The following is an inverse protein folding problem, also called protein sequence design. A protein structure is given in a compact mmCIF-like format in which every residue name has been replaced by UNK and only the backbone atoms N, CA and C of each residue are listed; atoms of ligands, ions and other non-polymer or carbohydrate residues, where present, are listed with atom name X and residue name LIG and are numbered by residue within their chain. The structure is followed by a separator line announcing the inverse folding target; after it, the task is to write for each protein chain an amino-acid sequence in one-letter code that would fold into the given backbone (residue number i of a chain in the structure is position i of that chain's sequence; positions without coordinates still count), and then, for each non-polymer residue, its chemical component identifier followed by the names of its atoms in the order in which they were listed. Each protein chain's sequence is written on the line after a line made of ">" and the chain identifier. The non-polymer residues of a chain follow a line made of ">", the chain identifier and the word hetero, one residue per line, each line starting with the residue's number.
data_IF_572368239697
#
_entry.id   IF_572368239697
#
_cell.length_a   1.000
_cell.length_b   1.000
_cell.length_c   1.000
_cell.angle_alpha   90.00
_cell.angle_beta   90.00
_cell.angle_gamma   90.00
#
_symmetry.space_group_name_H-M   'P 1'
#
loop_
_entity.id
_entity.type
_entity.pdbx_description
1 polymer ?
#
# COMPACT_ATOMS: atom_id res chain seq x y z
N UNK A 1 23.04 -14.84 -19.85
CA UNK A 1 23.04 -13.38 -20.16
C UNK A 1 22.62 -12.58 -18.76
N UNK A 2 23.13 -11.93 -18.57
CA UNK A 2 22.95 -11.14 -17.17
C UNK A 2 23.77 -11.37 -16.05
N UNK A 3 24.35 -12.89 -15.78
CA UNK A 3 25.10 -13.51 -14.50
C UNK A 3 24.29 -13.61 -13.61
N UNK A 4 24.39 -14.47 -12.34
CA UNK A 4 23.67 -14.98 -11.31
C UNK A 4 23.26 -13.54 -10.43
N UNK A 5 23.70 -12.34 -10.28
CA UNK A 5 22.80 -11.12 -9.70
C UNK A 5 21.79 -10.55 -10.51
N UNK A 6 21.58 -11.23 -11.92
CA UNK A 6 20.23 -10.80 -12.68
C UNK A 6 19.05 -11.10 -11.88
N UNK A 7 17.87 -10.31 -11.20
CA UNK A 7 16.85 -10.83 -11.00
C UNK A 7 15.61 -9.95 -12.06
N UNK A 8 14.69 -10.59 -12.65
CA UNK A 8 13.52 -9.71 -13.19
C UNK A 8 12.51 -9.03 -12.07
N UNK A 9 11.36 -8.45 -12.32
CA UNK A 9 11.04 -7.43 -11.91
C UNK A 9 9.89 -8.68 -10.85
N UNK A 10 9.32 -9.78 -12.10
CA UNK A 10 8.55 -10.86 -11.02
C UNK A 10 9.45 -11.25 -9.95
N UNK A 11 10.66 -11.39 -9.38
CA UNK A 11 11.05 -11.57 -8.32
C UNK A 11 10.98 -10.97 -6.77
N UNK A 12 10.69 -9.31 -7.35
CA UNK A 12 10.64 -8.70 -5.99
C UNK A 12 8.66 -8.29 -6.15
N UNK A 13 7.98 -8.46 -7.39
CA UNK A 13 6.72 -8.73 -6.91
C UNK A 13 6.35 -9.54 -5.71
N UNK A 14 6.97 -10.86 -6.20
CA UNK A 14 6.89 -12.11 -5.57
C UNK A 14 7.47 -12.04 -4.13
N UNK A 15 8.60 -11.09 -3.79
CA UNK A 15 9.15 -10.97 -2.76
C UNK A 15 7.94 -9.82 -2.06
N UNK A 16 7.62 -8.71 -2.22
CA UNK A 16 6.45 -8.22 -1.90
C UNK A 16 5.17 -8.49 -1.25
N UNK A 17 4.76 -9.54 -2.32
CA UNK A 17 3.35 -10.05 -1.90
C UNK A 17 3.54 -11.29 -1.51
N UNK A 18 4.63 -12.00 -0.98
CA UNK A 18 4.63 -13.22 0.17
C UNK A 18 4.73 -12.35 1.37
N UNK A 19 5.37 -10.98 1.50
CA UNK A 19 5.71 -10.24 2.86
C UNK A 19 4.60 -9.79 3.24
N UNK A 20 4.14 -8.60 2.73
CA UNK A 20 2.70 -8.08 2.80
C UNK A 20 1.00 -8.77 2.36
N UNK A 21 1.33 -10.05 1.99
CA UNK A 21 -0.06 -10.82 1.88
C UNK A 21 -0.12 -12.41 2.88
N UNK A 22 1.42 -12.14 3.56
CA UNK A 22 1.47 -13.40 4.35
C UNK A 22 -0.38 -13.57 5.72
N UNK A 23 0.09 -14.89 5.93
CA UNK A 23 -1.60 -14.73 7.10
C UNK A 23 -1.26 -14.31 8.17
N UNK A 24 0.04 -14.72 8.82
CA UNK A 24 -0.27 -13.81 10.41
C UNK A 24 0.12 -12.46 10.23
N UNK A 25 0.69 -12.09 9.28
CA UNK A 25 0.28 -10.63 9.63
C UNK A 25 1.06 -9.90 7.79
N UNK A 26 0.97 -8.46 7.85
CA UNK A 26 2.07 -7.47 7.19
C UNK A 26 3.88 -7.94 7.69
N UNK A 27 4.51 -7.86 7.41
CA UNK A 27 5.73 -7.46 7.65
C UNK A 27 6.71 -6.52 6.77
N UNK A 28 6.13 -6.10 6.38
CA UNK A 28 6.40 -4.62 5.34
C UNK A 28 5.46 -3.39 5.79
N UNK A 29 4.37 -3.40 6.32
CA UNK A 29 3.30 -2.40 6.22
C UNK A 29 2.76 -2.08 7.99
N UNK A 30 1.83 -1.12 7.67
CA UNK A 30 1.59 -1.11 9.79
C UNK A 30 2.67 -0.88 10.56
N UNK A 31 3.87 -0.88 9.95
CA UNK A 31 4.96 -1.07 11.33
C UNK A 31 6.04 -0.05 11.02
N UNK A 32 7.05 0.43 11.56
CA UNK A 32 8.44 1.61 11.88
C UNK A 32 9.40 0.76 10.62
N UNK A 33 9.41 -0.81 10.19
CA UNK A 33 9.81 -1.09 9.10
C UNK A 33 9.61 -0.68 7.72
N UNK A 34 8.84 -0.31 7.45
CA UNK A 34 7.95 0.62 6.09
C UNK A 34 8.94 1.10 5.29
N UNK A 35 10.24 1.83 6.07
CA UNK A 35 10.90 2.70 4.76
C UNK A 35 12.14 1.95 5.07
N UNK A 36 12.63 1.28 5.68
CA UNK A 36 13.98 0.31 5.93
C UNK A 36 13.62 -0.55 4.55
N UNK A 37 12.55 -1.46 4.74
CA UNK A 37 12.61 -2.28 3.65
C UNK A 37 11.68 -1.76 2.57
N UNK A 38 11.38 -0.89 2.37
CA UNK A 38 11.00 -0.32 0.82
C UNK A 38 12.20 0.25 0.07
N UNK A 39 12.68 0.87 1.12
CA UNK A 39 14.31 1.51 0.48
C UNK A 39 15.49 0.14 0.04
N UNK A 40 15.02 -1.06 0.79
CA UNK A 40 16.28 -2.09 0.32
C UNK A 40 15.43 -2.59 -0.58
N UNK A 41 14.09 -3.01 -1.29
CA UNK A 41 14.06 -3.56 -2.44
C UNK A 41 13.47 -2.74 -3.29
N UNK A 42 13.94 -1.76 -3.71
CA UNK A 42 14.31 -0.74 -4.52
C UNK A 42 15.82 -0.49 -5.25
N UNK A 43 16.19 -0.27 -4.03
CA UNK A 43 17.58 -0.61 -3.94
C UNK A 43 18.14 -2.07 -4.70
N UNK A 44 17.83 -3.33 -4.29
CA UNK A 44 17.96 -4.89 -4.91
C UNK A 44 17.38 -4.51 -6.40
N UNK A 45 16.19 -3.80 -6.78
CA UNK A 45 15.83 -3.90 -8.06
C UNK A 45 16.94 -2.79 -8.78
N UNK A 46 16.78 -1.50 -8.13
CA UNK A 46 18.09 -0.79 -9.05
C UNK A 46 18.97 -1.98 -9.08
N UNK A 47 19.39 -2.57 -8.21
CA UNK A 47 21.22 -3.28 -9.02
C UNK A 47 20.50 -4.71 -10.03
N UNK A 48 19.53 -5.09 -10.20
CA UNK A 48 18.72 -6.04 -10.71
C UNK A 48 18.93 -5.29 -12.00
N UNK A 49 18.34 -4.13 -12.65
CA UNK A 49 18.41 -3.13 -13.75
C UNK A 49 20.32 -2.95 -14.21
N UNK A 50 20.72 -2.03 -13.39
CA UNK A 50 22.35 -2.35 -13.63
C UNK A 50 23.31 -3.13 -13.53
N UNK A 51 22.96 -4.21 -13.11
CA UNK A 51 23.35 -5.48 -14.10
C UNK A 51 23.35 -5.50 -15.44
N UNK A 52 22.20 -4.92 -15.90
CA UNK A 52 21.86 -5.17 -17.48
C UNK A 52 22.43 -3.53 -18.31
N UNK A 53 22.27 -2.81 -17.35
CA UNK A 53 22.92 -1.13 -18.02
C UNK A 53 23.18 -0.63 -16.64
N UNK A 54 24.99 -0.37 -16.01
CA UNK A 54 25.47 0.24 -14.73
C UNK A 54 25.12 1.36 -15.26
N UNK A 55 24.47 2.17 -15.84
CA UNK A 55 25.00 3.97 -15.93
C UNK A 55 22.93 3.57 -15.41
N UNK A 56 22.33 3.24 -15.35
CA UNK A 56 21.06 3.59 -14.90
C UNK A 56 20.85 3.43 -13.02
N UNK A 57 20.14 4.62 -12.97
CA UNK A 57 19.31 4.68 -11.29
C UNK A 57 17.82 4.87 -11.16
N UNK A 58 17.41 4.21 -10.28
CA UNK A 58 15.99 3.76 -10.46
C UNK A 58 15.54 5.66 -9.50
N UNK A 59 14.45 6.49 -10.88
CA UNK A 59 13.89 7.39 -10.34
C UNK A 59 13.03 7.47 -9.09
N UNK A 60 12.99 8.82 -8.76
CA UNK A 60 11.83 9.21 -8.06
C UNK A 60 10.65 9.82 -8.85
N UNK A 61 9.61 9.94 -8.08
CA UNK A 61 8.29 10.17 -8.49
C UNK A 61 8.22 11.51 -7.77
N UNK A 62 8.19 13.01 -8.00
CA UNK A 62 7.35 14.10 -7.07
C UNK A 62 6.00 14.11 -6.68
N UNK A 63 5.14 13.20 -6.42
CA UNK A 63 3.70 12.96 -6.14
C UNK A 63 3.43 14.31 -5.88
N UNK A 64 4.16 15.53 -5.19
CA UNK A 64 3.46 16.68 -4.53
C UNK A 64 3.08 17.29 -6.04
N UNK A 65 4.17 17.41 -6.98
CA UNK A 65 4.02 17.98 -7.84
C UNK A 65 2.25 18.13 -8.99
N UNK A 66 1.79 16.82 -8.54
CA UNK A 66 0.96 16.57 -9.64
C UNK A 66 -0.69 16.80 -8.15
N UNK A 67 -0.20 16.03 -7.07
CA UNK A 67 -1.55 16.70 -6.18
C UNK A 67 -1.45 17.99 -5.73
N UNK A 68 -0.57 18.51 -6.13
CA UNK A 68 -0.58 20.20 -5.59
C UNK A 68 -1.02 20.92 -7.35
N UNK A 69 -1.11 20.66 -8.60
CA UNK A 69 -2.01 20.74 -9.67
C UNK A 69 -3.32 20.31 -9.18
N UNK A 70 -3.30 19.13 -8.82
CA UNK A 70 -4.92 19.35 -8.63
C UNK A 70 -5.72 19.56 -8.17
N UNK A 71 -4.52 20.46 -6.67
CA UNK A 71 -5.73 21.38 -5.46
C UNK A 71 -5.90 22.42 -6.50
N UNK A 72 -4.82 22.93 -7.10
CA UNK A 72 -5.01 24.37 -7.83
C UNK A 72 -5.62 24.62 -8.81
N UNK A 73 -5.77 23.88 -10.05
CA UNK A 73 -6.50 23.91 -11.39
C UNK A 73 -8.04 22.63 -11.48
N UNK A 74 -7.90 22.41 -10.30
CA UNK A 74 -9.14 21.48 -10.48
C UNK A 74 -9.87 20.96 -8.87
N UNK A 75 -9.77 22.53 -7.89
CA UNK A 75 -10.58 22.56 -6.67
C UNK A 75 -10.20 21.06 -6.03
N UNK A 76 -9.26 20.56 -6.06
CA UNK A 76 -8.86 19.46 -4.94
C UNK A 76 -9.78 17.93 -6.15
N UNK A 77 -10.46 17.96 -6.86
CA UNK A 77 -10.95 16.84 -7.82
C UNK A 77 -10.31 16.16 -8.29
N UNK A 78 -10.07 15.16 -7.53
CA UNK A 78 -8.96 13.85 -8.12
C UNK A 78 -9.32 12.98 -9.21
N UNK A 79 -10.65 12.84 -9.88
CA UNK A 79 -10.76 12.44 -11.27
C UNK A 79 -9.86 12.93 -12.42
N UNK A 80 -9.30 14.35 -12.29
CA UNK A 80 -8.15 14.97 -12.98
C UNK A 80 -6.96 14.14 -13.04
N UNK A 81 -6.80 13.53 -12.16
CA UNK A 81 -5.31 13.36 -11.95
C UNK A 81 -4.62 12.03 -12.49
N UNK A 82 -5.35 11.22 -13.31
CA UNK A 82 -5.26 10.93 -14.97
C UNK A 82 -4.33 11.76 -16.11
N UNK A 83 -4.70 12.59 -15.90
CA UNK A 83 -4.58 13.55 -16.88
C UNK A 83 -3.02 14.39 -16.94
N UNK A 84 -1.98 13.89 -15.75
CA UNK A 84 -1.00 14.40 -15.23
C UNK A 84 -0.37 13.65 -16.68
N UNK A 85 0.95 14.43 -16.76
CA UNK A 85 1.93 13.78 -17.92
C UNK A 85 2.53 12.26 -17.73
N UNK A 86 2.83 11.86 -16.04
CA UNK A 86 3.30 10.56 -15.62
C UNK A 86 2.35 9.96 -15.86
N UNK A 87 0.70 9.84 -16.43
CA UNK A 87 0.09 8.49 -16.91
C UNK A 87 0.17 8.67 -18.46
N UNK A 88 0.65 9.93 -19.37
CA UNK A 88 0.70 9.70 -20.66
C UNK A 88 1.94 8.42 -21.19
N UNK A 89 0.97 7.86 -22.12
CA UNK A 89 1.84 6.87 -22.91
C UNK A 89 3.37 6.63 -22.49
N UNK A 90 3.98 7.52 -22.73
CA UNK A 90 5.58 7.42 -22.55
C UNK A 90 6.07 7.51 -21.08
N UNK A 91 4.85 7.29 -19.97
CA UNK A 91 5.29 7.43 -18.63
C UNK A 91 4.79 6.55 -18.28
N UNK A 92 4.26 6.27 -17.12
CA UNK A 92 3.21 5.33 -16.75
C UNK A 92 2.28 4.64 -17.16
N UNK A 93 1.24 5.43 -18.42
CA UNK A 93 0.40 5.04 -19.41
C UNK A 93 -1.02 5.21 -18.54
N UNK A 94 -2.09 5.22 -18.98
CA UNK A 94 -3.53 5.47 -18.28
C UNK A 94 -4.42 4.48 -18.72
N UNK A 95 -4.82 4.19 -17.43
CA UNK A 95 -5.73 2.84 -17.46
C UNK A 95 -7.25 3.36 -17.77
N UNK A 96 -7.65 4.72 -18.25
CA UNK A 96 -8.91 5.24 -17.87
C UNK A 96 -9.87 4.81 -19.25
N UNK A 97 -10.02 3.38 -19.12
CA UNK A 97 -10.93 2.55 -19.86
C UNK A 97 -11.56 1.61 -18.76
N UNK A 98 -12.83 0.63 -20.02
CA UNK A 98 -13.71 -0.63 -19.13
C UNK A 98 -12.59 -1.45 -18.45
N UNK A 99 -11.64 -1.57 -19.14
CA UNK A 99 -10.02 -2.67 -18.84
C UNK A 99 -10.00 -2.29 -17.42
N UNK A 100 -9.59 -1.01 -17.22
CA UNK A 100 -8.80 -0.66 -15.76
C UNK A 100 -7.48 -1.20 -16.15
N UNK A 101 -7.06 -1.14 -17.06
CA UNK A 101 -5.78 -1.37 -17.42
C UNK A 101 -4.95 -0.34 -18.67
N UNK A 102 -3.91 -0.59 -18.50
CA UNK A 102 -2.61 0.33 -19.67
C UNK A 102 -3.24 -0.38 -20.91
N UNK A 103 -3.68 0.74 -21.68
CA UNK A 103 -3.61 0.12 -23.34
C UNK A 103 -2.64 0.26 -24.20
N UNK A 104 -1.87 1.53 -24.29
CA UNK A 104 -0.97 2.21 -24.84
C UNK A 104 0.19 2.76 -24.20
N UNK A 105 1.16 2.92 -24.92
CA UNK A 105 2.66 3.20 -24.68
C UNK A 105 3.78 2.09 -24.10
N UNK A 106 4.63 1.61 -22.93
CA UNK A 106 5.52 0.76 -22.73
C UNK A 106 5.00 -0.10 -22.27
N UNK A 107 4.28 0.19 -21.38
CA UNK A 107 3.13 -0.51 -20.01
C UNK A 107 2.04 -1.44 -20.59
N UNK A 108 1.74 -1.00 -21.73
CA UNK A 108 0.01 -1.51 -22.37
C UNK A 108 0.35 -3.21 -21.93
N UNK A 109 -0.72 -3.42 -21.23
CA UNK A 109 -1.38 -4.73 -20.83
C UNK A 109 0.04 -5.55 -20.87
N UNK A 110 0.47 -4.64 -19.80
CA UNK A 110 1.47 -5.52 -18.45
C UNK A 110 0.68 -6.58 -17.86
N UNK A 111 1.26 -7.74 -17.66
CA UNK A 111 0.47 -9.09 -17.18
C UNK A 111 1.08 -8.92 -15.54
N UNK A 112 0.14 -9.77 -14.78
CA UNK A 112 0.34 -9.66 -13.39
C UNK A 112 0.87 -11.20 -13.98
N UNK A 113 2.17 -11.09 -13.01
CA UNK A 113 3.09 -13.08 -12.96
C UNK A 113 2.12 -13.22 -12.28
N UNK A 114 1.50 -14.74 -13.20
CA UNK A 114 1.44 -15.89 -12.60
C UNK A 114 2.67 -17.08 -11.94
N UNK A 115 1.99 -18.27 -11.29
CA UNK A 115 2.98 -18.99 -11.16
C UNK A 115 3.46 -20.13 -12.33
N UNK A 116 4.68 -20.35 -12.18
CA UNK A 116 5.09 -21.67 -12.40
C UNK A 116 6.39 -21.54 -11.19
N UNK A 117 7.26 -20.74 -10.53
CA UNK A 117 8.73 -21.14 -9.92
C UNK A 117 8.91 -20.08 -8.74
N UNK A 118 8.63 -20.46 -7.43
CA UNK A 118 9.14 -19.69 -6.70
C UNK A 118 10.95 -19.49 -6.75
N UNK A 119 10.92 -18.08 -7.38
CA UNK A 119 12.87 -17.82 -7.17
C UNK A 119 13.07 -17.94 -6.05
N UNK A 120 12.51 -17.25 -4.96
CA UNK A 120 12.72 -17.16 -3.48
C UNK A 120 12.93 -18.04 -2.64
N UNK A 121 14.06 -18.58 -2.53
CA UNK A 121 14.86 -19.86 -1.48
C UNK A 121 14.02 -20.02 -0.34
N UNK A 122 13.65 -19.10 0.31
CA UNK A 122 12.77 -19.39 1.48
C UNK A 122 11.42 -19.49 1.29
N UNK A 123 10.78 -19.57 0.41
CA UNK A 123 9.08 -19.51 0.29
C UNK A 123 9.07 -20.93 -0.02
N UNK A 124 7.62 -22.04 0.35
CA UNK A 124 7.97 -23.23 -0.83
C UNK A 124 6.57 -23.37 -2.07
N UNK A 125 6.17 -22.50 -1.62
CA UNK A 125 5.16 -21.56 -2.74
C UNK A 125 4.45 -20.38 -2.70
N UNK A 126 4.56 -19.89 -3.80
CA UNK A 126 4.12 -18.36 -4.58
C UNK A 126 2.85 -18.31 -3.71
N UNK A 127 2.57 -16.95 -3.20
CA UNK A 127 1.35 -16.29 -2.54
C UNK A 127 0.89 -15.85 -3.92
N UNK A 128 -0.51 -16.26 -4.18
CA UNK A 128 -1.15 -16.29 -5.39
C UNK A 128 -2.81 -16.19 -4.68
N UNK A 129 -3.56 -15.26 -5.69
CA UNK A 129 -4.63 -15.56 -5.55
C UNK A 129 -5.60 -16.23 -5.95
N UNK A 130 -6.90 -16.87 -6.19
CA UNK A 130 -7.77 -17.97 -6.77
C UNK A 130 -7.85 -18.45 -8.04
N UNK A 131 -7.22 -17.12 -8.81
CA UNK A 131 -6.91 -17.64 -10.30
C UNK A 131 -5.25 -17.70 -10.75
N UNK A 132 -4.58 -17.88 -9.74
CA UNK A 132 -3.14 -17.96 -9.83
C UNK A 132 -1.93 -17.08 -10.06
N UNK A 133 -2.77 -16.01 -9.97
CA UNK A 133 -1.76 -14.58 -10.33
C UNK A 133 -0.95 -13.80 -8.95
N UNK A 134 -0.03 -13.33 -8.80
CA UNK A 134 0.73 -12.89 -7.79
C UNK A 134 -0.14 -11.55 -7.17
N UNK A 135 -1.06 -12.17 -6.34
CA UNK A 135 -2.07 -11.01 -5.60
C UNK A 135 -2.53 -12.13 -4.19
N UNK A 136 -2.36 -10.49 -3.64
CA UNK A 136 -3.19 -11.04 -2.22
C UNK A 136 -4.18 -12.52 -2.33
N UNK A 137 -4.15 -13.54 -1.29
CA UNK A 137 -5.06 -14.52 -1.23
C UNK A 137 -6.35 -14.15 -1.19
N UNK A 138 -6.65 -12.86 -0.47
CA UNK A 138 -7.92 -12.50 -0.04
C UNK A 138 -8.36 -11.14 -1.51
N UNK A 139 -7.83 -10.87 -2.77
CA UNK A 139 -7.57 -10.19 -3.81
C UNK A 139 -8.49 -11.36 -5.13
N UNK A 140 -9.56 -11.79 -5.08
CA UNK A 140 -9.60 -12.50 -6.21
C UNK A 140 -9.83 -11.77 -7.48
N UNK A 141 -9.59 -11.02 -7.80
CA UNK A 141 -9.27 -10.28 -9.12
C UNK A 141 -8.98 -11.21 -9.78
N UNK A 142 -10.08 -11.41 -11.07
CA UNK A 142 -9.43 -12.47 -12.30
C UNK A 142 -8.59 -12.02 -13.46
N UNK A 143 -8.86 -10.55 -13.44
CA UNK A 143 -7.80 -9.80 -14.51
C UNK A 143 -5.91 -10.34 -14.76
N UNK A 144 -5.90 -10.82 -15.94
CA UNK A 144 -4.14 -11.14 -16.16
C UNK A 144 -3.62 -9.81 -16.34
N UNK A 145 -3.84 -8.85 -16.24
CA UNK A 145 -3.10 -7.60 -16.52
C UNK A 145 -3.34 -6.41 -15.20
N UNK A 146 -2.24 -5.70 -15.26
CA UNK A 146 -1.87 -4.44 -14.18
C UNK A 146 -3.52 -3.56 -14.22
N UNK A 147 -4.00 -3.79 -13.01
CA UNK A 147 -5.24 -3.14 -12.63
C UNK A 147 -5.41 -2.05 -11.84
N UNK A 148 -5.44 -0.68 -12.78
CA UNK A 148 -5.51 0.57 -11.56
C UNK A 148 -7.48 0.93 -12.07
N UNK A 149 -8.40 0.60 -10.97
CA UNK A 149 -9.92 1.62 -10.61
C UNK A 149 -9.78 2.99 -10.61
N UNK A 150 -8.61 3.41 -10.69
CA UNK A 150 -8.47 5.07 -10.86
C UNK A 150 -9.30 5.93 -10.28
N UNK A 151 -9.27 6.43 -8.58
CA UNK A 151 -9.72 7.29 -7.78
C UNK A 151 -11.51 6.95 -7.80
N UNK A 152 -11.24 5.53 -8.45
CA UNK A 152 -12.86 4.81 -7.44
C UNK A 152 -12.84 3.76 -6.26
N UNK A 153 -13.33 4.24 -5.50
CA UNK A 153 -13.31 2.80 -4.27
C UNK A 153 -14.78 2.55 -4.54
N UNK A 154 -15.34 2.00 -5.11
CA UNK A 154 -16.60 1.17 -4.91
C UNK A 154 -17.74 2.22 -4.91
N UNK A 155 -17.44 3.42 -6.00
CA UNK A 155 -18.32 4.89 -5.81
C UNK A 155 -18.10 5.53 -5.38
N UNK A 156 -17.36 5.82 -4.52
CA UNK A 156 -16.87 6.65 -3.63
C UNK A 156 -15.55 7.31 -4.29
N UNK A 157 -15.53 8.33 -4.45
CA UNK A 157 -13.89 9.30 -4.48
C UNK A 157 -13.09 9.21 -3.28
N UNK A 158 -11.93 9.10 -3.19
CA UNK A 158 -10.83 9.30 -2.06
C UNK A 158 -10.69 10.25 -1.19
N UNK A 159 -10.89 10.96 -2.04
CA UNK A 159 -10.59 12.56 -1.23
C UNK A 159 -11.48 13.30 -0.20
N UNK A 160 -12.99 12.20 -0.46
CA UNK A 160 -13.70 12.20 0.63
C UNK A 160 -13.61 12.45 2.11
N UNK A 161 -12.27 11.56 2.26
CA UNK A 161 -11.78 11.40 3.59
C UNK A 161 -10.61 11.24 3.14
N UNK A 162 -9.84 10.71 2.43
CA UNK A 162 -8.04 10.36 2.48
C UNK A 162 -7.62 11.94 0.89
N UNK A 163 -6.44 12.66 2.05
CA UNK A 163 -5.84 13.79 1.56
C UNK A 163 -4.92 12.99 0.27
N UNK A 164 -4.74 13.38 -1.25
CA UNK A 164 -3.66 13.09 -1.88
C UNK A 164 -2.56 14.02 -1.26
N UNK A 165 -1.45 13.23 -1.03
CA UNK A 165 -0.31 14.24 -0.94
C UNK A 165 -0.07 15.27 -2.26
N UNK A 166 0.38 16.39 -1.63
CA UNK A 166 1.06 17.89 -1.91
C UNK A 166 2.00 18.45 -0.91
N UNK A 167 2.16 19.63 -1.07
CA UNK A 167 3.47 20.20 -0.59
C UNK A 167 2.94 20.33 1.06
N UNK A 168 1.41 20.43 1.45
CA UNK A 168 1.39 20.77 2.72
C UNK A 168 1.71 19.46 3.81
N UNK A 169 1.23 18.11 2.91
CA UNK A 169 1.38 16.82 3.79
C UNK A 169 3.27 16.20 3.96
N UNK A 170 3.81 16.57 2.87
CA UNK A 170 5.27 16.48 2.85
C UNK A 170 5.98 17.36 3.52
N UNK A 171 5.47 18.42 4.09
CA UNK A 171 6.08 19.64 4.70
C UNK A 171 5.90 19.35 6.32
N UNK A 172 4.40 18.83 6.73
CA UNK A 172 4.01 18.47 7.68
C UNK A 172 4.56 17.11 7.89
N UNK A 173 5.13 16.47 7.34
CA UNK A 173 5.89 15.09 7.72
C UNK A 173 7.37 15.33 8.10
N UNK A 174 7.97 16.46 7.54
CA UNK A 174 9.26 17.36 7.54
C UNK A 174 8.89 17.90 9.23
N UNK A 175 7.93 18.70 9.71
CA UNK A 175 7.59 19.90 10.77
C UNK A 175 7.15 19.17 12.17
N UNK A 176 6.60 18.62 12.07
CA UNK A 176 5.50 17.84 12.84
C UNK A 176 5.80 16.62 13.73
N UNK A 177 6.70 15.40 13.15
CA UNK A 177 7.63 14.51 13.42
C UNK A 177 8.52 14.95 13.70
N UNK A 178 9.07 14.72 15.07
CA UNK A 178 10.25 15.41 15.32
C UNK A 178 11.07 14.14 15.73
N UNK A 179 10.24 12.80 16.34
CA UNK A 179 11.01 11.79 16.45
C UNK A 179 11.15 10.83 15.47
N UNK A 180 12.23 9.83 15.69
CA UNK A 180 12.00 8.64 14.37
C UNK A 180 11.08 7.83 14.27
N UNK A 181 10.62 7.32 15.64
CA UNK A 181 9.46 6.67 16.00
C UNK A 181 8.11 7.29 15.43
N UNK A 182 7.49 8.92 15.27
CA UNK A 182 6.48 9.38 14.93
C UNK A 182 6.49 9.76 13.79
N UNK A 183 7.94 9.64 13.09
CA UNK A 183 7.66 9.81 11.27
C UNK A 183 7.74 8.87 10.54
N UNK A 184 8.50 7.50 11.17
CA UNK A 184 8.14 6.36 10.21
C UNK A 184 6.81 6.29 10.42
N UNK A 185 6.40 5.90 11.65
CA UNK A 185 5.11 6.00 12.14
C UNK A 185 3.85 6.70 10.67
N UNK A 186 4.07 7.71 10.86
CA UNK A 186 3.30 9.12 9.55
C UNK A 186 3.71 8.66 8.14
N UNK A 187 4.79 8.16 8.27
CA UNK A 187 5.48 7.97 6.08
C UNK A 187 4.42 7.50 5.47
N UNK A 188 4.32 6.11 5.84
CA UNK A 188 3.67 4.94 5.09
C UNK A 188 1.45 5.48 4.58
N UNK A 189 1.50 6.53 5.92
CA UNK A 189 -0.15 6.83 5.48
C UNK A 189 0.61 8.14 4.64
N UNK A 190 -0.40 9.26 5.50
CA UNK A 190 -0.83 10.75 4.83
C UNK A 190 0.08 10.87 3.81
N UNK A 191 1.38 11.12 4.17
CA UNK A 191 2.32 11.40 2.76
C UNK A 191 3.00 10.49 1.86
N UNK A 192 2.04 9.38 1.74
CA UNK A 192 2.11 8.45 0.81
C UNK A 192 1.31 7.32 0.39
N UNK A 193 0.43 6.37 1.35
CA UNK A 193 -0.39 5.60 1.54
C UNK A 193 -1.45 6.28 0.48
N UNK A 194 -2.05 7.28 0.60
CA UNK A 194 -3.01 7.80 -0.37
C UNK A 194 -3.28 8.02 -2.10
N UNK A 195 -1.81 7.83 -2.69
CA UNK A 195 -1.04 7.37 -3.57
C UNK A 195 -1.46 5.78 -4.17
N UNK A 196 -1.54 4.65 -3.26
CA UNK A 196 -1.89 3.77 -3.12
C UNK A 196 -3.66 3.62 -3.70
N UNK A 197 -4.25 4.15 -3.03
CA UNK A 197 -5.25 4.67 -2.92
C UNK A 197 -6.08 5.12 -4.29
N UNK A 198 -5.33 5.90 -4.33
CA UNK A 198 -5.71 6.78 -5.97
C UNK A 198 -5.86 5.94 -7.23
N UNK A 199 -4.57 5.49 -7.20
CA UNK A 199 -4.29 4.68 -8.65
C UNK A 199 -4.82 3.60 -8.20
N UNK A 200 -4.69 2.57 -7.38
CA UNK A 200 -5.20 1.09 -7.20
C UNK A 200 -6.91 1.14 -7.51
N UNK A 201 -7.53 1.57 -6.50
CA UNK A 201 -8.59 1.66 -6.49
C UNK A 201 -9.46 0.44 -6.05
N UNK A 202 -11.00 0.15 -5.65
CA UNK A 202 -11.47 -0.76 -5.57
C UNK A 202 -12.82 -1.26 -6.40
N UNK A 203 -13.61 -1.90 -6.75
CA UNK A 203 -14.42 -2.24 -7.26
C UNK A 203 -14.96 -3.70 -6.89
N UNK A 204 -16.64 -3.95 -7.75
CA UNK A 204 -17.30 -5.08 -7.40
C UNK A 204 -17.79 -4.62 -6.14
N UNK A 205 -18.12 -3.75 -5.39
CA UNK A 205 -18.91 -3.64 -4.37
C UNK A 205 -19.95 -2.41 -3.99
N UNK A 206 -19.97 -1.45 -5.28
CA UNK A 206 -20.95 -0.24 -5.31
C UNK A 206 -22.21 -0.71 -5.20
N UNK A 207 -22.75 -1.59 -5.25
CA UNK A 207 -24.07 -2.63 -5.21
C UNK A 207 -24.21 -2.68 -4.09
N UNK A 208 -23.15 -3.25 -3.20
CA UNK A 208 -23.25 -4.13 -1.89
C UNK A 208 -23.65 -2.53 -0.78
N UNK A 209 -23.14 -1.92 -1.35
CA UNK A 209 -22.76 -0.75 -0.16
C UNK A 209 -24.12 0.41 -0.80
N UNK A 210 -24.38 0.46 -1.74
CA UNK A 210 -25.80 1.19 -1.96
C UNK A 210 -26.95 0.67 -0.96
N UNK A 211 -27.20 -0.76 -1.52
CA UNK A 211 -28.22 -1.72 -0.77
C UNK A 211 -27.59 -0.91 0.76
N UNK A 212 -26.65 -0.56 1.48
CA UNK A 212 -26.30 -0.47 2.38
C UNK A 212 -27.33 0.85 2.72
N UNK A 213 -27.46 2.02 2.15
CA UNK A 213 -28.13 3.14 2.05
C UNK A 213 -29.49 3.01 1.88
N UNK A 214 -29.76 2.88 0.91
CA UNK A 214 -31.37 2.82 0.41
C UNK A 214 -31.74 1.02 1.20
N UNK A 215 -31.78 0.48 1.71
CA UNK A 215 -32.40 -0.52 2.35
C UNK A 215 -32.51 -0.98 3.57
N UNK A 216 -31.14 -0.59 4.13
CA UNK A 216 -30.39 -1.20 5.97
C UNK A 216 -30.84 0.17 6.42
N UNK A 217 -30.82 1.70 5.68
CA UNK A 217 -31.06 2.66 6.52
C UNK A 217 -29.50 3.03 7.08
N UNK A 218 -28.35 2.91 6.58
CA UNK A 218 -27.15 3.17 7.23
C UNK A 218 -26.82 4.45 6.66
N UNK A 219 -26.22 5.58 7.79
CA UNK A 219 -26.06 6.54 6.99
C UNK A 219 -25.15 6.92 5.95
N UNK A 220 -25.40 7.50 4.98
CA UNK A 220 -24.37 7.81 3.48
C UNK A 220 -22.79 8.20 4.05
N UNK A 221 -22.33 8.95 5.02
CA UNK A 221 -21.21 9.54 5.25
C UNK A 221 -20.59 7.93 5.52
N UNK A 222 -21.25 7.27 6.56
CA UNK A 222 -20.55 6.28 7.39
C UNK A 222 -20.87 4.95 6.06
N UNK A 223 -21.19 4.78 5.28
CA UNK A 223 -21.11 3.59 4.07
C UNK A 223 -19.63 4.42 3.04
N UNK A 224 -19.82 5.45 2.92
CA UNK A 224 -18.78 6.40 2.24
C UNK A 224 -17.55 5.71 3.36
N UNK A 225 -17.25 5.94 4.72
CA UNK A 225 -15.87 5.57 4.98
C UNK A 225 -15.83 3.70 4.59
N UNK A 226 -17.02 3.09 4.80
CA UNK A 226 -16.88 1.40 4.42
C UNK A 226 -16.19 1.46 3.54
N UNK A 227 -16.44 2.24 2.03
CA UNK A 227 -15.74 1.85 0.83
C UNK A 227 -14.94 2.32 0.18
N UNK A 228 -13.90 3.45 1.23
CA UNK A 228 -12.74 3.83 1.67
C UNK A 228 -12.18 2.82 2.11
N UNK A 229 -12.40 1.72 3.15
CA UNK A 229 -11.68 0.99 3.79
C UNK A 229 -12.10 0.19 3.79
N UNK A 230 -12.71 -0.95 2.29
CA UNK A 230 -13.12 -1.91 2.17
C UNK A 230 -11.52 -2.71 1.94
N UNK A 231 -10.49 -2.01 1.43
CA UNK A 231 -9.07 -2.98 1.14
C UNK A 231 -8.59 -3.55 2.47
N UNK A 232 -9.05 -2.68 3.29
CA UNK A 232 -8.47 -3.25 5.03
C UNK A 232 -9.35 -4.11 5.42
N UNK A 233 -10.40 -3.90 5.59
CA UNK A 233 -11.35 -5.24 6.72
C UNK A 233 -11.32 -6.11 5.63
N UNK A 234 -11.08 -6.42 3.78
CA UNK A 234 -10.88 -7.45 3.28
C UNK A 234 -9.76 -7.95 3.98
N UNK A 235 -8.53 -7.40 3.73
CA UNK A 235 -7.13 -7.90 4.54
C UNK A 235 -7.60 -8.21 6.10
N UNK A 236 -8.15 -7.87 7.09
CA UNK A 236 -8.11 -8.06 8.36
C UNK A 236 -9.18 -9.57 8.39
N UNK A 237 -10.39 -9.55 7.59
CA UNK A 237 -10.92 -10.71 7.88
C UNK A 237 -10.28 -11.73 7.16
N UNK A 238 -9.73 -11.83 6.12
CA UNK A 238 -8.79 -12.90 5.87
C UNK A 238 -7.97 -13.20 6.88
N UNK A 239 -6.71 -12.44 7.39
CA UNK A 239 -6.08 -12.90 8.47
C UNK A 239 -6.62 -13.61 9.86
N UNK A 240 -7.70 -12.95 10.45
CA UNK A 240 -8.00 -12.89 11.31
C UNK A 240 -9.47 -13.52 11.66
N UNK A 241 -9.73 -13.62 11.12
CA UNK A 241 -11.04 -14.49 11.23
C UNK A 241 -10.82 -16.34 10.14
N UNK A 242 -9.65 -16.70 10.31
CA UNK A 242 -8.97 -17.70 9.75
C UNK A 242 -10.21 -18.95 9.13
N UNK A 243 -11.41 -19.17 9.99
CA UNK A 243 -12.00 -20.56 9.94
C UNK A 243 -14.01 -20.08 9.12
N UNK A 244 -13.73 -18.20 9.32
CA UNK A 244 -15.01 -17.46 9.24
C UNK A 244 -14.94 -17.21 7.89
N UNK A 245 -13.92 -15.95 7.29
CA UNK A 245 -13.90 -15.41 6.01
C UNK A 245 -12.98 -16.41 5.24
N UNK A 246 -13.47 -16.99 4.43
CA UNK A 246 -12.49 -17.86 3.70
C UNK A 246 -12.74 -17.41 1.96
N UNK A 247 -11.35 -17.49 1.03
CA UNK A 247 -10.78 -17.74 0.01
C UNK A 247 -11.03 -18.11 -0.97
N UNK A 248 -11.60 -18.40 -2.15
CA UNK A 248 -11.16 -19.65 -2.89
C UNK A 248 -9.59 -19.69 -3.89
N UNK A 249 -9.64 -21.48 -3.26
CA UNK A 249 -8.18 -21.37 -3.19
C UNK A 249 -7.57 -21.46 -4.91
N UNK A 250 -8.61 -21.95 -5.92
CA UNK A 250 -8.42 -22.34 -7.31
C UNK A 250 -10.35 -21.59 -7.79
N UNK A 251 -9.49 -21.25 -9.00
CA UNK A 251 -11.03 -20.66 -10.11
C UNK A 251 -10.32 -20.72 -11.04
N UNK A 252 -10.93 -21.43 -12.35
CA UNK A 252 -10.67 -21.57 -13.59
C UNK A 252 -10.68 -20.39 -14.50
N UNK A 253 -9.91 -19.89 -15.11
CA UNK A 253 -10.13 -18.12 -16.21
C UNK A 253 -11.43 -18.65 -16.77
N UNK A 254 -12.52 -19.23 -16.92
CA UNK A 254 -13.48 -19.62 -17.55
C UNK A 254 -14.67 -19.19 -16.33
N UNK A 255 -14.24 -19.44 -15.12
CA UNK A 255 -15.44 -18.82 -13.79
C UNK A 255 -15.52 -17.53 -14.13
N UNK A 256 -16.96 -17.35 -13.89
CA UNK A 256 -17.31 -15.67 -13.86
C UNK A 256 -16.86 -15.50 -12.66
N UNK A 257 -16.20 -14.10 -12.80
CA UNK A 257 -15.65 -13.21 -11.41
C UNK A 257 -16.50 -13.18 -10.29
N UNK A 258 -17.55 -12.78 -10.78
CA UNK A 258 -19.00 -12.78 -9.43
C UNK A 258 -19.12 -14.13 -8.98
N UNK A 259 -19.03 -15.06 -9.42
CA UNK A 259 -18.76 -16.64 -8.76
C UNK A 259 -17.41 -17.17 -8.12
N UNK A 260 -16.48 -16.16 -8.67
CA UNK A 260 -15.10 -16.85 -8.00
C UNK A 260 -14.81 -15.55 -6.34
N UNK A 261 -15.50 -15.54 -5.50
CA UNK A 261 -15.10 -14.34 -4.66
C UNK A 261 -15.32 -15.26 -3.28
N UNK A 262 -14.45 -14.71 -2.08
CA UNK A 262 -14.59 -14.48 -0.81
C UNK A 262 -15.90 -14.73 0.24
N UNK A 263 -15.59 -15.84 0.88
CA UNK A 263 -17.27 -15.88 1.47
C UNK A 263 -16.86 -16.06 3.31
N UNK A 264 -18.05 -15.71 3.67
CA UNK A 264 -18.35 -15.72 5.10
C UNK A 264 -18.81 -17.25 5.45
N UNK A 265 -18.32 -18.12 6.55
CA UNK A 265 -19.29 -18.91 7.01
C UNK A 265 -19.81 -18.60 8.35
N UNK A 266 -21.07 -19.32 8.07
CA UNK A 266 -22.32 -19.31 8.73
C UNK A 266 -22.01 -20.33 9.72
N UNK A 267 -21.53 -20.42 10.98
CA UNK A 267 -21.89 -21.64 11.67
C UNK A 267 -22.68 -21.22 12.48
N UNK A 268 -24.19 -22.48 12.07
CA UNK A 268 -25.34 -22.61 12.08
C UNK A 268 -25.44 -22.60 13.71
N UNK A 269 -24.19 -23.31 14.48
CA UNK A 269 -24.39 -23.39 16.25
C UNK A 269 -24.44 -22.22 17.06
N UNK A 270 -24.03 -21.13 16.46
CA UNK A 270 -24.05 -19.72 17.31
C UNK A 270 -25.49 -18.81 16.88
N UNK A 271 -26.83 -19.24 16.34
CA UNK A 271 -27.76 -18.71 16.12
C UNK A 271 -27.83 -16.97 16.38
N UNK A 272 -26.97 -16.29 17.43
CA UNK A 272 -27.15 -14.77 18.08
C UNK A 272 -26.00 -14.31 18.36
N UNK A 273 -24.75 -15.00 17.15
CA UNK A 273 -23.91 -13.81 17.31
C UNK A 273 -22.92 -13.58 16.05
N UNK A 274 -22.87 -15.20 15.23
CA UNK A 274 -21.85 -15.02 14.36
C UNK A 274 -21.41 -13.33 13.32
N UNK A 275 -22.73 -12.82 13.34
CA UNK A 275 -22.27 -11.27 12.54
C UNK A 275 -21.23 -10.52 13.06
N UNK A 276 -21.28 -10.64 14.69
CA UNK A 276 -20.86 -9.98 15.79
C UNK A 276 -19.12 -9.79 15.38
N UNK A 277 -18.50 -10.86 15.08
CA UNK A 277 -17.33 -11.27 14.55
C UNK A 277 -16.44 -10.10 13.12
N UNK A 278 -17.50 -10.30 12.34
CA UNK A 278 -17.40 -10.04 11.54
C UNK A 278 -17.57 -8.01 11.39
N UNK A 279 -18.33 -7.80 12.01
CA UNK A 279 -18.75 -6.11 12.71
C UNK A 279 -17.75 -5.70 13.09
N UNK A 280 -17.26 -6.58 14.37
CA UNK A 280 -15.57 -6.30 14.51
C UNK A 280 -14.41 -5.74 13.98
N UNK A 281 -14.64 -6.26 13.00
CA UNK A 281 -13.78 -6.09 11.80
C UNK A 281 -13.78 -5.26 10.82
N UNK A 282 -15.23 -5.58 10.36
CA UNK A 282 -15.40 -4.18 9.74
C UNK A 282 -15.50 -2.66 9.60
N UNK A 283 -16.05 -2.62 11.60
CA UNK A 283 -16.11 -1.14 12.70
C UNK A 283 -14.78 -1.42 12.98
N UNK A 284 -13.67 -0.55 11.86
CA UNK A 284 -12.61 -0.29 12.47
C UNK A 284 -12.68 1.14 13.56
N UNK A 285 -12.55 0.74 14.75
CA UNK A 285 -12.38 1.81 15.00
C UNK A 285 -10.47 2.16 15.73
N UNK A 286 -10.00 2.86 14.68
CA UNK A 286 -8.74 3.44 14.67
C UNK A 286 -8.99 4.68 15.63
N UNK A 287 -8.05 4.89 16.67
CA UNK A 287 -7.67 5.79 17.13
C UNK A 287 -7.28 6.86 16.31
N UNK A 288 -8.62 7.99 16.27
CA UNK A 288 -8.56 9.30 15.79
C UNK A 288 -7.80 10.39 16.95
N UNK A 289 -6.25 10.20 16.75
CA UNK A 289 -5.92 11.73 17.43
C UNK A 289 -4.87 12.12 16.58
N UNK A 290 -4.16 11.34 15.73
CA UNK A 290 -2.52 12.27 15.10
C UNK A 290 -2.63 11.86 13.06
N UNK A 291 -4.12 11.00 13.00
CA UNK A 291 -3.56 10.65 11.19
C UNK A 291 -4.36 11.20 10.29
N UNK A 292 -5.73 11.84 11.27
CA UNK A 292 -6.15 12.36 9.92
C UNK A 292 -7.59 11.28 9.24
N UNK A 293 -7.40 10.27 9.57
CA UNK A 293 -8.03 9.22 9.22
C UNK A 293 -9.22 8.66 10.40
N UNK A 294 -10.39 9.28 10.30
CA UNK A 294 -11.12 8.28 11.41
C UNK A 294 -11.59 7.26 10.56
N UNK A 295 -11.72 5.91 11.71
CA UNK A 295 -12.10 4.95 11.35
C UNK A 295 -13.78 5.03 11.38
N UNK A 296 -13.91 3.54 10.86
CA UNK A 296 -15.42 3.11 10.80
C UNK A 296 -15.89 3.22 12.19
N UNK A 297 -16.80 3.89 12.61
CA UNK A 297 -17.62 4.08 13.80
C UNK A 297 -19.08 3.49 13.86
N UNK A 298 -19.29 2.34 14.05
CA UNK A 298 -21.07 1.70 14.11
C UNK A 298 -21.74 1.76 15.31
N UNK A 299 -20.87 2.64 16.29
CA UNK A 299 -21.26 2.52 17.55
C UNK A 299 -22.48 2.62 17.84
N UNK A 300 -23.34 3.75 16.92
CA UNK A 300 -24.49 4.50 16.64
C UNK A 300 -25.34 3.42 15.84
N UNK A 301 -25.38 2.33 14.91
CA UNK A 301 -25.80 1.48 14.30
C UNK A 301 -26.67 0.34 15.12
N UNK A 302 -28.06 0.43 14.96
CA UNK A 302 -28.69 -0.87 15.75
C UNK A 302 -28.63 -2.08 15.65
N UNK A 303 -28.75 -3.20 16.37
CA UNK A 303 -28.21 -4.42 15.85
C UNK A 303 -28.66 -4.68 14.90
N UNK A 304 -30.10 -4.24 14.15
CA UNK A 304 -30.79 -5.18 13.08
C UNK A 304 -29.88 -4.01 11.66
N UNK A 305 -29.52 -3.32 12.14
CA UNK A 305 -28.60 -2.63 11.14
C UNK A 305 -27.28 -3.05 10.69
N UNK A 306 -26.52 -3.10 12.22
CA UNK A 306 -25.00 -3.92 12.35
C UNK A 306 -24.87 -5.37 11.51
N UNK A 307 -25.98 -6.45 12.16
CA UNK A 307 -26.38 -7.82 11.49
C UNK A 307 -27.21 -7.29 9.73
N UNK A 308 -27.66 -6.96 9.05
CA UNK A 308 -28.05 -6.68 7.85
C UNK A 308 -26.58 -6.12 6.86
N UNK A 309 -25.67 -5.61 7.79
CA UNK A 309 -24.58 -4.76 6.99
C UNK A 309 -23.36 -6.03 6.66
N UNK A 310 -23.64 -6.84 7.62
CA UNK A 310 -23.14 -8.04 7.40
C UNK A 310 -23.02 -9.43 6.58
N UNK A 311 -24.70 -9.25 6.73
CA UNK A 311 -25.43 -10.32 5.86
C UNK A 311 -25.51 -9.37 3.99
N UNK A 312 -24.99 -8.57 3.99
CA UNK A 312 -25.37 -7.59 2.90
C UNK A 312 -24.11 -7.96 2.08
N UNK A 313 -22.75 -7.64 3.03
CA UNK A 313 -21.30 -7.86 2.38
C UNK A 313 -20.75 -9.28 2.37
N UNK A 314 -21.32 -9.94 3.54
CA UNK A 314 -20.96 -11.71 3.37
C UNK A 314 -21.66 -12.02 2.01
N UNK A 315 -22.83 -11.19 1.36
CA UNK A 315 -23.23 -12.37 0.21
C UNK A 315 -22.92 -11.83 -1.29
N UNK A 316 -22.87 -10.34 -0.69
CA UNK A 316 -22.54 -9.74 -2.22
C UNK A 316 -20.96 -9.80 -2.40
N UNK A 317 -20.11 -10.05 -1.31
CA UNK A 317 -18.19 -9.70 -1.67
C UNK A 317 -18.24 -8.23 -1.32
N UNK A 318 -16.89 -8.38 -0.70
CA UNK A 318 -16.18 -7.22 0.47
C UNK A 318 -16.10 -6.06 -0.97
N UNK A 319 -14.93 -6.41 -1.63
CA UNK A 319 -14.27 -5.45 -2.77
C UNK A 319 -13.41 -6.15 -3.67
N UNK A 320 -13.23 -5.74 -4.64
CA UNK A 320 -11.86 -6.19 -5.43
C UNK A 320 -11.08 -4.93 -5.69
N UNK A 321 -9.76 -5.10 -5.15
CA UNK A 321 -8.64 -4.06 -5.32
C UNK A 321 -7.97 -4.05 -6.37
N UNK A 322 -7.73 -2.92 -6.86
CA UNK A 322 -6.73 -2.69 -8.18
C UNK A 322 -5.31 -3.21 -7.19
N UNK A 323 -4.09 -3.24 -8.41
CA UNK A 323 -2.71 -4.22 -8.16
C UNK A 323 -2.40 -2.81 -7.29
N UNK A 324 -1.98 -1.75 -7.64
CA UNK A 324 -1.63 -0.87 -6.92
C UNK A 324 -1.65 -0.68 -5.49
N UNK A 325 -3.10 -1.06 -4.71
CA UNK A 325 -3.85 -1.01 -3.82
C UNK A 325 -3.40 -1.98 -2.60
N UNK A 326 -2.84 -3.20 -2.76
CA UNK A 326 -2.94 -4.39 -2.48
C UNK A 326 -1.17 -5.10 -2.32
N UNK A 327 -1.38 -6.07 -1.72
CA UNK A 327 0.04 -7.05 -1.69
C UNK A 327 0.86 -6.83 -2.88
N UNK A 328 0.57 -6.87 -4.23
CA UNK A 328 0.75 -7.00 -5.72
C UNK A 328 1.33 -5.95 -5.93
N UNK A 329 1.75 -4.83 -5.07
CA UNK A 329 1.43 -3.10 -5.69
C UNK A 329 2.55 -3.13 -6.21
N UNK A 330 4.14 -3.85 -6.23
CA UNK A 330 5.20 -3.83 -7.29
C UNK A 330 4.91 -4.01 -8.71
N UNK A 331 3.71 -5.15 -8.99
CA UNK A 331 3.25 -5.34 -10.43
C UNK A 331 3.09 -3.64 -11.23
N UNK A 332 2.95 -2.67 -10.76
CA UNK A 332 2.90 -1.98 -11.41
C UNK A 332 3.82 -1.06 -11.51
N UNK A 333 4.10 -0.69 -11.90
CA UNK A 333 5.80 0.74 -12.76
C UNK A 333 5.76 1.67 -12.14
N UNK A 334 4.73 2.03 -11.24
CA UNK A 334 4.59 3.90 -10.82
C UNK A 334 4.88 3.27 -9.08
N UNK A 335 4.99 2.26 -8.59
CA UNK A 335 5.14 1.28 -7.22
C UNK A 335 6.72 1.67 -6.79
N UNK A 336 7.66 1.78 -8.26
CA UNK A 336 9.55 1.72 -8.43
C UNK A 336 9.46 2.92 -7.44
N UNK A 337 9.17 4.13 -7.86
CA UNK A 337 9.95 5.75 -8.10
C UNK A 337 8.78 6.22 -7.21
N UNK A 338 7.72 5.82 -6.25
CA UNK A 338 6.83 6.59 -5.13
C UNK A 338 7.94 6.26 -4.03
N UNK A 339 8.27 5.23 -3.91
CA UNK A 339 9.27 4.81 -2.44
C UNK A 339 10.47 5.73 -2.01
N UNK A 340 11.21 6.06 -3.54
CA UNK A 340 12.21 6.75 -3.73
C UNK A 340 11.77 7.86 -2.84
N UNK A 341 10.39 8.23 -2.88
CA UNK A 341 10.16 9.80 -2.67
C UNK A 341 10.29 10.06 -1.28
N UNK A 342 9.52 9.29 -0.48
CA UNK A 342 9.96 8.90 0.71
C UNK A 342 11.58 8.64 1.13
N UNK A 343 12.20 8.14 0.61
CA UNK A 343 13.51 7.90 0.97
C UNK A 343 14.04 9.34 1.29
N UNK A 344 13.81 9.93 -0.26
CA UNK A 344 13.86 11.62 -0.29
C UNK A 344 13.65 12.29 0.36
N UNK A 345 12.72 12.11 1.57
CA UNK A 345 12.00 12.92 2.90
C UNK A 345 12.92 13.04 3.47
N UNK A 346 13.20 10.98 4.15
CA UNK A 346 14.15 11.04 5.17
C UNK A 346 15.40 11.43 4.94
N UNK A 347 15.91 11.46 4.05
CA UNK A 347 17.44 11.58 3.88
C UNK A 347 17.14 13.49 4.28
N UNK A 348 16.63 14.19 3.13
CA UNK A 348 16.53 15.62 3.86
C UNK A 348 15.79 15.59 5.64
N UNK A 349 15.17 14.72 6.37
CA UNK A 349 15.04 15.13 7.50
C UNK A 349 16.19 14.47 8.02
N UNK A 350 16.89 13.40 7.88
CA UNK A 350 18.26 13.48 8.23
C UNK A 350 19.02 14.58 8.44
N UNK A 351 19.66 15.21 7.27
CA UNK A 351 20.31 15.79 6.93
C UNK A 351 20.37 17.06 7.54
N UNK A 352 19.12 17.63 8.01
CA UNK A 352 18.36 18.53 8.57
C UNK A 352 19.35 18.84 10.30
N UNK A 353 19.15 17.38 10.73
CA UNK A 353 19.44 16.88 11.94
C UNK A 353 18.27 17.60 13.39
N UNK A 354 16.82 17.75 12.52
CA UNK A 354 15.46 18.01 13.06
C UNK A 354 15.61 17.08 14.05
N UNK A 355 15.52 15.50 14.15
CA UNK A 355 15.45 14.39 14.95
C UNK A 355 15.99 14.86 16.51
N UNK A 356 14.62 15.00 16.73
CA UNK A 356 14.87 14.93 18.63
C UNK A 356 15.39 13.88 19.62
N UNK A 357 14.75 12.42 18.61
CA UNK A 357 15.23 11.30 18.91
C UNK A 357 15.18 10.19 17.92
N UNK A 358 15.83 9.51 18.11
CA UNK A 358 16.19 8.70 16.93
C UNK A 358 16.12 6.85 17.01
N UNK A 359 15.42 7.12 18.98
CA UNK A 359 15.06 5.50 18.99
C UNK A 359 14.46 4.53 18.26
N UNK A 360 14.58 3.68 17.62
CA UNK A 360 13.66 2.59 17.53
C UNK A 360 13.38 1.80 18.64
N UNK A 361 12.16 0.79 18.91
CA UNK A 361 12.18 -0.05 20.00
C UNK A 361 11.60 -1.08 18.98
N UNK A 362 12.03 -2.14 20.36
CA UNK A 362 11.57 -4.06 20.12
C UNK A 362 10.45 -3.88 20.49
N UNK A 363 9.92 -2.94 20.73
CA UNK A 363 8.38 -3.18 21.04
C UNK A 363 7.43 -1.98 20.67
N UNK A 364 6.03 -2.28 20.34
CA UNK A 364 5.33 -1.33 20.10
C UNK A 364 5.61 -0.75 18.61
N UNK A 365 6.45 -1.26 17.97
CA UNK A 365 6.56 -0.84 16.61
C UNK A 365 5.88 -1.87 15.39
N UNK A 366 4.59 -2.22 15.74
CA UNK A 366 4.04 -2.62 14.75
C UNK A 366 2.43 -2.35 15.05
N UNK A 367 1.33 -2.33 14.18
CA UNK A 367 -0.27 -2.12 14.76
C UNK A 367 -0.39 -3.77 15.32
N UNK A 368 -1.69 -3.82 16.35
CA UNK A 368 -2.01 -4.69 17.03
C UNK A 368 -2.74 -5.42 16.04
N UNK A 369 -2.76 -5.53 14.81
CA UNK A 369 -3.96 -6.70 14.28
C UNK A 369 -2.67 -7.87 14.10
N UNK A 370 -1.93 -8.28 14.57
CA UNK A 370 -1.26 -9.29 14.60
C UNK A 370 -1.66 -10.35 15.44
N UNK A 371 -2.25 -11.10 15.43
CA UNK A 371 -2.75 -12.14 16.20
C UNK A 371 -1.91 -13.31 16.49
N UNK A 372 -0.26 -13.15 15.84
CA UNK A 372 0.99 -13.99 16.09
C UNK A 372 2.05 -13.36 16.37
N UNK A 373 2.38 -13.75 17.56
CA UNK A 373 4.09 -13.29 18.09
C UNK A 373 5.51 -13.16 16.83
N UNK A 374 5.15 -13.97 15.45
CA UNK A 374 6.42 -14.03 14.73
C UNK A 374 6.05 -12.79 13.34
N UNK A 375 5.26 -11.97 13.66
CA UNK A 375 5.29 -10.63 12.81
C UNK A 375 6.46 -9.99 13.09
N UNK A 376 7.29 -10.30 12.25
CA UNK A 376 8.66 -9.51 12.42
C UNK A 376 9.18 -8.16 10.70
N UNK A 377 9.64 -7.66 10.85
CA UNK A 377 9.96 -6.82 9.60
C UNK A 377 9.87 -5.28 10.72
N UNK A 378 9.61 -6.03 12.31
CA UNK A 378 9.11 -4.05 12.12
C UNK A 378 9.77 -3.68 13.82
N UNK A 379 10.74 -4.74 14.79
CA UNK A 379 11.11 -4.37 15.70
C UNK A 379 13.13 -3.42 15.31
N UNK A 380 13.32 -3.20 15.90
CA UNK A 380 14.59 -2.78 15.32
C UNK A 380 15.53 -3.91 15.06
N UNK A 381 15.77 -4.84 16.30
CA UNK A 381 16.09 -6.11 16.29
C UNK A 381 15.68 -7.29 14.86
N UNK A 382 15.00 -6.85 14.07
CA UNK A 382 14.11 -8.10 13.51
C UNK A 382 15.35 -8.06 12.27
N UNK A 383 15.50 -9.04 11.67
CA UNK A 383 16.69 -9.33 10.77
C UNK A 383 15.30 -9.60 9.16
N UNK A 384 15.88 -8.56 8.32
CA UNK A 384 15.32 -8.45 6.71
C UNK A 384 15.70 -9.68 6.40
N UNK A 385 15.04 -10.01 5.16
CA UNK A 385 15.29 -11.07 3.95
C UNK A 385 16.40 -10.16 2.91
N UNK A 386 16.34 -8.88 2.83
CA UNK A 386 16.93 -8.28 2.38
C UNK A 386 18.55 -8.62 2.26
N UNK A 387 19.22 -9.15 1.25
CA UNK A 387 20.66 -9.43 1.09
C UNK A 387 21.44 -8.24 0.36
N UNK A 388 22.26 -7.70 1.14
CA UNK A 388 23.48 -6.66 0.41
C UNK A 388 22.70 -5.69 -0.31
N UNK A 389 21.83 -5.25 -0.02
CA UNK A 389 20.67 -4.16 -0.94
C UNK A 389 21.42 -3.41 -1.65
N UNK A 390 22.64 -2.45 -0.95
CA UNK A 390 23.19 -1.34 -1.56
C UNK A 390 24.83 -2.26 -1.84
N UNK A 391 24.87 -3.92 -2.31
CA UNK A 391 25.96 -4.68 -2.82
C UNK A 391 27.19 -4.68 -1.77
N UNK A 392 27.24 -3.73 -0.71
CA UNK A 392 27.97 -3.82 0.51
C UNK A 392 27.88 -4.28 1.83
N UNK A 393 28.37 -4.20 2.88
CA UNK A 393 27.83 -4.68 4.05
C UNK A 393 27.63 -6.05 4.70
N UNK A 394 27.02 -6.24 5.53
CA UNK A 394 26.71 -7.48 6.06
C UNK A 394 25.88 -8.27 5.41
N UNK A 395 25.75 -9.54 5.15
CA UNK A 395 24.11 -10.41 4.72
C UNK A 395 23.25 -10.34 4.57
N UNK A 396 23.16 -10.06 6.69
CA UNK A 396 21.67 -9.74 6.54
C UNK A 396 21.64 -8.15 7.23
N UNK A 397 20.71 -7.41 7.21
CA UNK A 397 20.32 -6.50 8.14
C UNK A 397 19.56 -6.64 8.91
N UNK A 398 19.24 -6.17 10.25
CA UNK A 398 18.11 -6.06 11.31
C UNK A 398 17.80 -4.59 10.62
N UNK A 399 16.35 -4.48 10.73
CA UNK A 399 16.20 -2.82 11.06
C UNK A 399 17.07 -1.92 10.82
N UNK A 400 17.45 -1.98 12.87
CA UNK A 400 18.39 -0.73 12.75
C UNK A 400 19.41 -0.86 12.38
N UNK A 401 20.38 -1.70 11.76
CA UNK A 401 20.85 -1.66 10.72
C UNK A 401 21.87 -1.52 9.65
N UNK A 402 20.06 -1.35 9.07
CA UNK A 402 19.96 -1.20 7.66
C UNK A 402 19.76 0.36 8.03
N UNK A 403 19.06 0.95 8.60
CA UNK A 403 18.57 2.39 8.93
C UNK A 403 20.03 3.16 9.08
N UNK A 404 21.06 2.41 10.30
CA UNK A 404 22.34 3.21 10.14
C UNK A 404 23.03 3.34 9.19
N UNK A 405 23.38 2.43 7.90
CA UNK A 405 23.86 1.95 7.01
C UNK A 405 23.89 2.93 5.72
N UNK A 406 21.87 3.23 5.97
CA UNK A 406 21.52 4.01 4.67
C UNK A 406 21.53 5.95 5.52
N UNK A 407 22.36 5.70 6.26
CA UNK A 407 22.49 7.60 6.53
C UNK A 407 23.30 8.03 5.73
N UNK A 408 22.63 9.55 5.31
CA UNK A 408 23.28 10.21 3.97
C UNK A 408 24.26 11.13 4.43
N UNK A 409 24.83 11.11 6.07
CA UNK A 409 26.16 11.09 6.44
C UNK A 409 27.34 10.35 6.65
N UNK A 410 27.05 9.32 6.15
CA UNK A 410 28.11 8.48 5.94
C UNK A 410 28.31 7.71 4.27
N UNK A 411 29.80 7.33 3.53
CA UNK A 411 30.43 7.20 2.95
C UNK A 411 29.97 5.84 2.21
N UNK A 412 28.97 5.31 3.29
CA UNK A 412 28.37 3.94 2.87
C UNK A 412 27.63 3.07 1.66
N UNK A 413 26.42 4.59 1.52
CA UNK A 413 25.09 4.59 0.73
C UNK A 413 25.97 5.15 -0.96
N UNK A 414 25.71 4.27 -1.88
CA UNK A 414 26.05 4.24 -3.04
C UNK A 414 25.62 5.72 -3.48
N UNK A 415 24.85 6.77 -3.35
CA UNK A 415 24.05 7.84 -3.45
C UNK A 415 23.66 8.78 -2.94
N UNK A 416 23.70 9.77 -2.61
CA UNK A 416 22.67 10.52 -1.70
C UNK A 416 21.71 11.85 -2.87
N UNK A 417 20.63 12.29 -2.82
CA UNK A 417 19.68 12.59 -3.56
C UNK A 417 20.11 14.09 -3.71
N UNK A 418 20.34 15.11 -4.81
CA UNK A 418 20.94 16.27 -4.87
C UNK A 418 20.70 17.20 -4.15
N UNK A 419 19.47 17.84 -4.87
CA UNK A 419 18.75 18.52 -4.47
C UNK A 419 17.79 18.63 -3.95
N UNK A 420 17.29 19.25 -2.48
CA UNK A 420 16.43 18.73 -1.45
C UNK A 420 15.56 20.16 -2.05
N UNK A 421 15.35 20.31 -3.28
CA UNK A 421 14.59 21.78 -3.34
C UNK A 421 12.98 20.96 -3.87
N UNK A 422 11.91 21.51 -3.34
CA UNK A 422 10.93 21.61 -3.77
C UNK A 422 10.08 23.07 -4.25
N UNK A 423 10.71 23.03 -6.00
CA UNK A 423 10.38 24.37 -6.02
C UNK A 423 9.16 25.19 -6.79
N UNK A 424 8.12 23.95 -6.47
CA UNK A 424 6.64 24.17 -6.69
C UNK A 424 5.95 24.34 -5.15
N UNK A 425 6.70 23.86 -4.12
CA UNK A 425 6.27 23.75 -2.83
C UNK A 425 6.96 25.05 -2.12
N UNK A 426 7.96 25.50 -2.48
CA UNK A 426 8.70 27.12 -2.25
C UNK A 426 8.15 28.20 -2.41
N UNK A 427 7.65 28.12 -3.51
CA UNK A 427 6.53 29.12 -4.60
C UNK A 427 5.09 29.39 -3.58
N UNK A 428 5.14 28.04 -2.63
CA UNK A 428 3.49 28.37 -2.31
C UNK A 428 4.08 28.95 -0.18
N UNK A 429 5.47 28.48 0.03
CA UNK A 429 5.04 28.99 1.19
C UNK A 429 6.04 27.78 2.17
N UNK A 430 5.95 26.76 1.12
CA UNK A 430 6.76 25.40 2.28
C UNK A 430 8.11 24.98 1.80
N UNK A 431 9.11 25.81 2.67
CA UNK A 431 10.44 26.26 2.29
C UNK A 431 11.02 24.93 2.75
N UNK A 432 11.00 23.87 1.65
CA UNK A 432 12.40 22.46 1.98
C UNK A 432 13.89 22.58 2.05
N UNK A 433 14.05 23.88 1.85
CA UNK A 433 15.82 23.87 1.92
C UNK A 433 16.60 23.18 3.53
N UNK A 434 17.35 22.90 3.14
CA UNK A 434 18.24 21.82 4.75
C UNK A 434 18.52 23.22 5.27
N UNK A 435 19.35 24.19 4.78
CA UNK A 435 19.32 25.41 5.44
C UNK A 435 18.38 26.61 6.30
N UNK A 436 17.30 26.50 6.02
CA UNK A 436 15.80 26.54 6.92
C UNK A 436 15.48 25.46 8.11
N UNK A 437 16.04 24.45 8.05
CA UNK A 437 16.10 23.91 9.08
C UNK A 437 17.40 23.21 10.07
N UNK A 438 18.32 24.13 9.76
CA UNK A 438 19.89 24.26 10.68
C UNK A 438 19.59 25.54 11.71
#
# INVERSE_FOLDING_TARGET
>A
MYGEEFRPVHHFVQMHTELSGARECDHMHDGLGFMTQHTAITALFERALQVVNPAVSLPYWDFTIDGQHVYDVYDGNFSYLFRSEVFGADWFGNASNSLHTVTEGNWAYTRVPSEPEVEIQDYEKSLVNAYGFLRAPWNTLKSPFVTRIQHDMCGASPETILTFPACEEHFAALTEYNTWYDFAWNLPYTPHGPVHAFIGGNTGCTSTFDKLVNEVGIPAPLVTKMRLFAFTYLKNLWRETTELFQCPYYCSMDTPQDDCKCWCTRRESENLGWWKVYEEHICITMPSDDDGVSGIDCSNLTVTQKRRMVELICDNGIALDGDHLEASSPSDVSFWPIHPTMERLWQLKKLSGTFKSEVWPDRFAQQRATLWDDCYGHFASDELIFKQPFGNGPKKFTNKQLYNYMDPHKDHLPYIYDHFEWDHCSNRGYNFSVDAWR
#
